data_IF_877486788085
#
_entry.id   IF_877486788085
#
_cell.length_a   1.000
_cell.length_b   1.000
_cell.length_c   1.000
_cell.angle_alpha   90.00
_cell.angle_beta   90.00
_cell.angle_gamma   90.00
#
_symmetry.space_group_name_H-M   'P 1'
#
loop_
_entity.id
_entity.type
_entity.pdbx_description
1 polymer ?
#
# COMPACT_ATOMS: atom_id res chain seq x y z
N UNK A 1 -10.50 -32.99 34.34
CA UNK A 1 -10.07 -33.70 35.27
C UNK A 1 -9.83 -35.28 34.71
N UNK A 2 -8.52 -35.34 35.85
CA UNK A 2 -8.08 -36.67 35.52
C UNK A 2 -8.45 -37.53 36.58
N UNK A 3 -8.86 -38.53 36.63
CA UNK A 3 -8.89 -40.00 37.69
C UNK A 3 -8.59 -41.24 37.18
N UNK A 4 -8.29 -42.17 38.25
CA UNK A 4 -7.80 -43.77 38.30
C UNK A 4 -9.14 -44.41 38.43
N UNK A 5 -9.22 -45.26 37.47
CA UNK A 5 -9.93 -46.61 38.05
C UNK A 5 -9.44 -47.53 38.77
N UNK A 6 -9.97 -47.79 39.88
CA UNK A 6 -9.56 -49.30 40.54
C UNK A 6 -10.60 -49.99 39.71
N UNK A 7 -9.82 -51.10 38.95
CA UNK A 7 -10.37 -52.06 38.55
C UNK A 7 -10.18 -53.65 38.83
N UNK A 8 -9.84 -53.42 40.43
CA UNK A 8 -10.02 -55.03 40.96
C UNK A 8 -11.85 -54.79 41.87
N UNK A 9 -12.52 -53.81 41.76
CA UNK A 9 -13.77 -53.50 42.58
C UNK A 9 -14.88 -53.50 41.36
N UNK A 10 -15.95 -53.62 41.95
CA UNK A 10 -17.12 -53.52 41.14
C UNK A 10 -17.70 -51.79 41.16
N UNK A 11 -17.39 -51.26 41.57
CA UNK A 11 -17.91 -49.88 41.49
C UNK A 11 -16.88 -48.80 40.70
N UNK A 12 -17.70 -48.44 39.56
CA UNK A 12 -16.85 -47.73 38.63
C UNK A 12 -16.76 -46.09 39.21
N UNK A 13 -16.88 -46.38 40.58
CA UNK A 13 -16.36 -44.64 41.07
C UNK A 13 -14.65 -44.78 41.14
N UNK A 14 -14.54 -43.15 40.81
CA UNK A 14 -13.00 -42.61 40.37
C UNK A 14 -12.53 -42.06 41.64
N UNK A 15 -11.56 -42.81 42.49
CA UNK A 15 -10.72 -42.73 43.32
C UNK A 15 -10.04 -41.40 43.98
N UNK A 16 -9.90 -40.76 42.57
CA UNK A 16 -9.18 -39.49 42.64
C UNK A 16 -9.91 -38.33 41.66
N UNK A 17 -9.96 -37.24 41.94
CA UNK A 17 -10.58 -36.03 40.70
C UNK A 17 -10.01 -34.93 41.04
N UNK A 18 -8.39 -34.94 40.14
CA UNK A 18 -7.72 -33.69 40.01
C UNK A 18 -7.73 -33.25 38.77
N UNK A 19 -8.32 -31.79 38.96
CA UNK A 19 -7.88 -30.58 37.66
C UNK A 19 -7.00 -31.46 36.93
N UNK A 20 -7.40 -30.76 35.53
CA UNK A 20 -5.64 -30.78 34.79
C UNK A 20 -5.52 -29.24 34.45
N UNK A 21 -7.03 -28.73 34.81
CA UNK A 21 -6.86 -27.19 33.67
C UNK A 21 -6.82 -26.06 35.13
N UNK A 22 -6.31 -24.68 34.76
CA UNK A 22 -6.76 -23.91 35.62
C UNK A 22 -7.76 -22.88 35.01
N UNK A 23 -8.32 -22.80 33.89
CA UNK A 23 -9.20 -22.31 32.98
C UNK A 23 -10.22 -22.02 34.44
N UNK A 24 -11.34 -20.91 34.47
CA UNK A 24 -12.62 -20.79 35.14
C UNK A 24 -13.55 -19.82 34.35
N UNK A 25 -13.37 -19.32 33.34
CA UNK A 25 -13.83 -18.33 32.92
C UNK A 25 -15.07 -19.08 31.35
N UNK A 26 -14.61 -20.16 30.97
CA UNK A 26 -15.38 -20.75 29.96
C UNK A 26 -15.23 -22.43 29.93
N UNK A 27 -16.14 -23.34 29.82
CA UNK A 27 -15.62 -24.72 29.74
C UNK A 27 -14.78 -24.67 28.50
N UNK A 28 -13.42 -25.86 29.26
CA UNK A 28 -13.13 -26.80 28.11
C UNK A 28 -13.95 -27.20 27.15
N UNK A 29 -13.91 -28.02 25.86
CA UNK A 29 -14.76 -28.88 25.25
C UNK A 29 -13.87 -29.71 24.22
N UNK A 30 -14.56 -30.35 23.00
CA UNK A 30 -13.83 -31.40 22.08
C UNK A 30 -12.90 -31.68 22.75
N UNK A 31 -13.04 -32.10 23.80
CA UNK A 31 -11.86 -32.93 24.53
C UNK A 31 -11.24 -34.57 23.62
N UNK A 32 -10.01 -34.66 23.67
CA UNK A 32 -9.70 -35.45 23.06
C UNK A 32 -7.95 -36.02 22.99
N UNK A 33 -7.85 -37.57 23.43
CA UNK A 33 -6.41 -37.58 24.12
C UNK A 33 -5.54 -38.59 22.84
N UNK A 34 -4.56 -38.38 22.43
CA UNK A 34 -4.02 -39.10 21.93
C UNK A 34 -2.91 -40.84 22.32
N UNK A 35 -2.51 -41.36 21.92
CA UNK A 35 -2.20 -42.62 22.09
C UNK A 35 -0.86 -42.64 23.02
N UNK A 36 0.04 -41.30 23.22
CA UNK A 36 0.81 -40.80 23.89
C UNK A 36 0.42 -40.04 25.54
N UNK A 37 -1.06 -39.61 25.22
CA UNK A 37 -1.46 -39.61 26.86
C UNK A 37 -1.12 -37.57 26.05
N UNK A 38 -1.19 -37.30 24.80
CA UNK A 38 -1.65 -35.90 25.17
C UNK A 38 -2.59 -35.54 24.90
N UNK A 39 -3.37 -34.40 25.40
CA UNK A 39 -4.91 -34.00 25.71
C UNK A 39 -5.05 -33.17 24.46
N UNK A 40 -5.68 -33.14 23.78
CA UNK A 40 -6.28 -31.28 23.19
C UNK A 40 -7.35 -31.33 23.24
N UNK A 41 -8.10 -29.97 23.31
CA UNK A 41 -9.10 -29.20 23.57
C UNK A 41 -9.45 -28.37 22.86
N UNK A 42 -10.61 -27.57 23.04
CA UNK A 42 -10.92 -26.30 22.77
C UNK A 42 -11.26 -25.45 24.38
N UNK A 43 -10.66 -24.27 24.56
CA UNK A 43 -11.25 -23.76 25.37
C UNK A 43 -11.18 -21.99 24.97
N UNK A 44 -12.28 -21.40 25.19
CA UNK A 44 -12.65 -19.95 24.56
C UNK A 44 -12.36 -19.68 22.74
N UNK A 45 -12.82 -20.86 22.09
CA UNK A 45 -12.80 -20.52 20.83
C UNK A 45 -11.36 -20.87 20.59
N UNK A 46 -10.45 -21.32 21.07
CA UNK A 46 -8.95 -21.31 20.60
C UNK A 46 -8.55 -23.19 21.00
N UNK A 47 -7.59 -23.16 19.85
CA UNK A 47 -7.15 -24.96 20.22
C UNK A 47 -6.14 -25.13 21.42
N UNK A 48 -5.96 -26.23 22.13
CA UNK A 48 -4.92 -26.29 23.08
C UNK A 48 -4.65 -27.57 22.81
N UNK A 49 -3.41 -27.58 22.96
CA UNK A 49 -2.57 -29.66 23.71
C UNK A 49 -2.14 -29.10 24.75
N UNK A 50 -2.03 -29.91 25.54
CA UNK A 50 -1.42 -30.47 26.87
C UNK A 50 -0.97 -31.83 26.96
N UNK A 51 0.24 -32.32 27.62
CA UNK A 51 1.12 -33.39 28.17
C UNK A 51 0.90 -33.26 29.23
N UNK A 52 0.86 -34.62 30.32
CA UNK A 52 1.01 -35.36 31.02
C UNK A 52 1.84 -33.87 31.91
N UNK A 53 0.94 -33.80 33.23
CA UNK A 53 1.62 -32.55 34.04
C UNK A 53 1.71 -31.19 33.74
N UNK A 54 2.19 -31.05 32.39
CA UNK A 54 2.63 -29.37 31.40
C UNK A 54 0.92 -28.29 31.85
N UNK A 55 1.65 -27.42 31.48
CA UNK A 55 0.96 -26.47 31.16
C UNK A 55 0.26 -26.56 29.82
N UNK A 56 -1.40 -25.95 29.85
CA UNK A 56 -2.18 -25.71 28.07
C UNK A 56 -0.91 -24.87 27.34
N UNK A 57 -0.45 -25.25 26.48
CA UNK A 57 -0.41 -24.67 25.25
C UNK A 57 -1.06 -24.42 23.95
N UNK A 58 -1.29 -22.97 23.74
CA UNK A 58 -2.42 -22.41 22.27
C UNK A 58 -1.46 -23.02 21.25
N UNK A 59 -2.41 -24.01 20.67
CA UNK A 59 -1.70 -23.93 18.97
C UNK A 59 -2.29 -23.04 18.14
N UNK A 60 -1.25 -22.83 17.58
CA UNK A 60 -1.45 -21.20 16.21
C UNK A 60 -1.76 -21.86 15.03
N UNK A 61 -3.01 -21.84 14.99
CA UNK A 61 -3.73 -22.07 13.19
C UNK A 61 -3.64 -21.14 12.80
N UNK A 62 -2.64 -21.49 10.95
CA UNK A 62 -2.55 -20.61 10.42
C UNK A 62 -3.43 -21.43 9.09
N UNK A 63 -4.33 -20.48 8.41
CA UNK A 63 -4.74 -21.10 7.45
C UNK A 63 -4.54 -20.23 6.37
N UNK A 64 -3.75 -21.25 5.60
CA UNK A 64 -3.23 -20.70 4.59
C UNK A 64 -4.37 -21.12 3.53
N UNK A 65 -5.16 -19.76 3.54
CA UNK A 65 -6.21 -19.55 2.16
C UNK A 65 -5.77 -19.44 0.95
N UNK A 66 -5.99 -20.20 -0.17
CA UNK A 66 -6.03 -20.57 -1.74
C UNK A 66 -7.27 -19.68 -2.07
N UNK A 67 -7.43 -17.81 -1.50
CA UNK A 67 -8.39 -17.35 -1.44
C UNK A 67 -7.84 -17.34 -3.17
N UNK A 68 -8.51 -17.56 -4.01
CA UNK A 68 -9.19 -17.17 -5.57
C UNK A 68 -9.34 -15.71 -5.26
N UNK A 69 -8.68 -14.63 -5.22
CA UNK A 69 -9.32 -13.12 -4.85
C UNK A 69 -10.38 -13.34 -5.98
N UNK A 70 -11.71 -12.68 -5.35
CA UNK A 70 -12.81 -12.55 -6.76
C UNK A 70 -12.58 -11.41 -7.24
N UNK A 71 -12.38 -11.91 -8.23
CA UNK A 71 -11.52 -10.80 -9.70
C UNK A 71 -13.34 -10.15 -9.75
N UNK A 72 -13.50 -8.88 -8.92
CA UNK A 72 -14.51 -8.13 -8.92
C UNK A 72 -14.45 -6.99 -10.06
N UNK A 73 -15.05 -7.80 -11.02
CA UNK A 73 -15.06 -6.56 -12.12
C UNK A 73 -16.17 -5.05 -11.86
N UNK A 74 -15.05 -3.92 -11.62
CA UNK A 74 -15.55 -2.97 -11.07
C UNK A 74 -15.27 -1.84 -12.46
N UNK A 75 -16.72 -1.39 -12.60
CA UNK A 75 -16.57 -0.22 -14.24
C UNK A 75 -16.76 1.19 -13.57
N UNK A 76 -16.10 1.89 -14.11
CA UNK A 76 -15.40 3.25 -13.97
C UNK A 76 -16.47 4.32 -14.92
N UNK A 77 -17.34 4.65 -15.14
CA UNK A 77 -17.62 5.72 -16.18
C UNK A 77 -17.34 7.05 -16.72
N UNK A 78 -16.50 7.49 -14.93
CA UNK A 78 -16.53 8.62 -14.60
C UNK A 78 -15.33 8.85 -13.79
N UNK A 79 -14.72 10.25 -13.43
CA UNK A 79 -14.38 10.12 -11.85
C UNK A 79 -12.38 10.17 -12.53
N UNK A 80 -12.18 10.14 -13.01
CA UNK A 80 -10.94 10.05 -13.15
C UNK A 80 -10.10 11.20 -13.25
N UNK A 81 -9.60 11.85 -12.10
CA UNK A 81 -9.06 13.18 -12.06
C UNK A 81 -7.65 13.27 -12.08
N UNK A 82 -7.00 12.61 -12.62
CA UNK A 82 -5.22 12.01 -13.03
C UNK A 82 -5.28 11.19 -13.63
N UNK A 83 -4.17 11.59 -15.21
CA UNK A 83 -3.81 10.20 -16.15
C UNK A 83 -2.38 10.67 -16.60
N UNK A 84 -1.68 10.24 -16.83
CA UNK A 84 -0.34 9.95 -17.57
C UNK A 84 -0.41 8.60 -18.75
N UNK A 85 0.53 9.43 -19.64
CA UNK A 85 0.10 7.97 -21.02
C UNK A 85 2.15 7.81 -20.61
N UNK A 86 2.29 6.53 -20.74
CA UNK A 86 3.65 5.97 -21.06
C UNK A 86 4.23 6.28 -21.84
N UNK A 87 5.59 6.71 -21.95
CA UNK A 87 6.35 7.24 -22.95
C UNK A 87 6.07 6.86 -24.68
N UNK A 88 5.97 4.75 -24.65
CA UNK A 88 6.21 4.22 -25.44
C UNK A 88 4.19 3.85 -26.05
N UNK A 89 3.49 4.92 -25.59
CA UNK A 89 1.90 4.88 -25.70
C UNK A 89 1.32 3.61 -25.37
N UNK A 90 1.51 2.73 -24.91
CA UNK A 90 0.87 1.36 -24.42
C UNK A 90 0.05 1.36 -23.45
N UNK A 91 0.59 1.94 -22.48
CA UNK A 91 -0.15 2.18 -21.47
C UNK A 91 -0.92 3.58 -20.61
N UNK A 92 -1.82 3.31 -20.10
CA UNK A 92 -2.23 4.58 -19.31
C UNK A 92 -2.91 4.59 -17.98
N UNK A 93 -2.14 5.36 -16.71
CA UNK A 93 -1.87 5.63 -15.55
C UNK A 93 -3.63 6.38 -15.39
N UNK A 94 -3.74 5.93 -14.55
CA UNK A 94 -5.07 7.57 -13.82
C UNK A 94 -5.36 6.77 -12.48
N UNK A 95 -5.93 7.97 -11.96
CA UNK A 95 -6.51 8.31 -10.61
C UNK A 95 -7.92 7.81 -10.49
N UNK A 96 -8.91 7.09 -9.90
CA UNK A 96 -9.97 6.92 -9.71
C UNK A 96 -10.48 6.52 -8.22
N UNK A 97 -11.01 7.55 -7.54
CA UNK A 97 -11.71 7.27 -6.53
C UNK A 97 -10.46 7.03 -5.10
N UNK A 98 -9.38 7.75 -5.73
CA UNK A 98 -8.33 7.98 -4.73
C UNK A 98 -6.94 6.96 -4.75
N UNK A 99 -7.08 5.58 -5.92
CA UNK A 99 -6.24 4.63 -6.56
C UNK A 99 -5.54 4.80 -7.25
N UNK A 100 -4.28 4.52 -7.93
CA UNK A 100 -3.52 4.97 -8.70
C UNK A 100 -3.99 2.94 -9.75
N UNK A 101 -4.63 3.44 -11.11
CA UNK A 101 -4.80 2.05 -11.72
C UNK A 101 -3.87 2.33 -12.84
N UNK A 102 -4.06 1.53 -13.78
CA UNK A 102 -3.10 1.27 -15.42
C UNK A 102 -3.65 0.29 -16.09
N UNK A 103 -4.21 0.74 -17.11
CA UNK A 103 -4.90 -0.18 -18.29
C UNK A 103 -3.62 -0.16 -19.76
N UNK A 104 -3.83 -0.71 -20.09
CA UNK A 104 -3.46 -1.35 -21.62
C UNK A 104 -3.81 -0.27 -22.77
N UNK A 105 -3.68 0.03 -23.73
CA UNK A 105 -4.09 0.88 -24.47
C UNK A 105 -4.45 -0.22 -26.12
N UNK A 106 -3.87 -1.34 -25.78
CA UNK A 106 -3.66 -2.48 -26.79
C UNK A 106 -4.79 -3.10 -26.58
N UNK A 107 -5.09 -3.59 -25.81
CA UNK A 107 -6.36 -4.72 -24.84
C UNK A 107 -7.04 -4.10 -23.87
N UNK A 108 -7.98 -4.61 -23.08
CA UNK A 108 -9.06 -4.35 -21.75
C UNK A 108 -8.55 -4.49 -20.62
N UNK A 109 -7.39 -5.09 -20.56
CA UNK A 109 -6.57 -5.13 -19.29
C UNK A 109 -6.21 -3.60 -17.95
N UNK A 110 -6.83 -3.84 -17.62
CA UNK A 110 -6.36 -2.90 -16.38
C UNK A 110 -6.41 -3.66 -15.30
N UNK A 111 -4.98 -2.77 -14.72
CA UNK A 111 -4.52 -3.76 -13.04
C UNK A 111 -4.88 -2.58 -11.98
N UNK A 112 -5.24 -2.20 -10.30
CA UNK A 112 -5.02 -1.77 -9.45
C UNK A 112 -3.64 -1.46 -8.97
N UNK A 113 -3.15 -0.17 -8.96
CA UNK A 113 -1.54 -0.55 -8.55
C UNK A 113 -1.97 -0.17 -7.19
N UNK A 114 -2.52 0.82 -6.63
CA UNK A 114 -2.35 1.04 -5.10
C UNK A 114 -3.93 0.44 -4.39
N UNK A 115 -3.97 0.22 -2.95
CA UNK A 115 -5.29 -0.24 -2.26
C UNK A 115 -4.85 0.52 -0.99
N UNK A 116 -4.63 1.39 -0.90
CA UNK A 116 -4.77 2.14 0.47
C UNK A 116 -5.70 2.84 1.11
N UNK A 117 -5.78 3.13 2.45
CA UNK A 117 -7.19 3.54 2.70
C UNK A 117 -6.44 5.00 2.52
N UNK A 118 -5.53 6.22 2.50
CA UNK A 118 -5.26 7.52 1.57
C UNK A 118 -5.64 7.80 0.42
N UNK A 119 -6.13 9.01 -0.20
CA UNK A 119 -5.73 8.91 -1.70
C UNK A 119 -4.11 9.67 -1.95
N UNK A 120 -4.84 8.88 -3.86
CA UNK A 120 -3.25 9.29 -4.43
C UNK A 120 -3.89 10.28 -5.79
N UNK A 121 -3.09 11.17 -5.92
CA UNK A 121 -2.74 11.73 -6.63
C UNK A 121 -1.78 12.44 -7.77
N UNK A 122 -2.11 13.34 -9.23
CA UNK A 122 -0.86 13.56 -9.59
C UNK A 122 -0.42 12.24 -10.21
N UNK A 123 -0.60 11.00 -11.01
CA UNK A 123 0.36 9.90 -11.52
C UNK A 123 1.33 10.61 -12.70
N UNK A 124 2.18 9.94 -12.44
CA UNK A 124 3.53 10.25 -13.63
C UNK A 124 3.99 9.09 -14.24
N UNK A 125 4.24 8.62 -15.65
CA UNK A 125 5.06 7.39 -15.99
C UNK A 125 6.70 7.77 -15.78
N UNK A 126 7.50 7.14 -15.46
CA UNK A 126 9.11 7.68 -15.64
C UNK A 126 9.21 7.31 -17.32
N UNK A 127 10.33 7.57 -17.84
CA UNK A 127 10.97 7.49 -19.21
C UNK A 127 11.16 5.63 -19.44
N UNK A 128 11.16 4.81 -18.43
CA UNK A 128 10.80 3.30 -18.74
C UNK A 128 10.65 2.68 -18.94
N UNK A 129 8.47 3.27 -19.13
CA UNK A 129 7.96 2.48 -19.06
C UNK A 129 7.19 1.62 -18.12
N UNK A 130 7.61 1.53 -16.95
CA UNK A 130 7.88 0.68 -15.95
C UNK A 130 8.06 1.17 -14.94
N UNK A 131 8.30 2.45 -14.59
CA UNK A 131 8.57 3.12 -13.08
C UNK A 131 6.65 3.80 -13.05
N UNK A 132 5.90 4.20 -12.36
CA UNK A 132 5.26 5.59 -11.59
C UNK A 132 5.87 6.33 -11.07
N UNK A 133 5.23 7.30 -10.68
CA UNK A 133 5.24 8.39 -9.77
C UNK A 133 3.78 8.60 -9.10
N UNK A 134 4.09 8.92 -8.09
CA UNK A 134 1.92 9.79 -7.50
C UNK A 134 2.57 10.38 -6.45
N UNK A 135 1.67 11.14 -5.80
CA UNK A 135 1.70 11.60 -4.49
C UNK A 135 0.28 10.93 -3.99
N UNK A 136 1.02 10.49 -2.54
CA UNK A 136 -0.47 9.81 -1.37
C UNK A 136 -0.37 10.14 -0.21
N UNK A 137 -1.45 10.69 0.44
CA UNK A 137 -1.35 11.09 2.09
C UNK A 137 -1.52 9.86 2.90
N UNK A 138 -1.57 8.46 2.51
CA UNK A 138 -1.77 6.74 3.10
C UNK A 138 -0.59 7.22 4.56
N UNK A 139 -0.32 8.36 4.86
CA UNK A 139 1.04 8.85 6.26
C UNK A 139 0.36 9.65 6.71
N UNK A 140 -0.71 10.24 6.13
CA UNK A 140 -1.45 11.57 7.60
C UNK A 140 -0.65 12.86 6.75
N UNK A 141 -0.21 12.88 5.42
CA UNK A 141 0.65 13.83 4.62
C UNK A 141 1.03 13.62 3.46
N UNK A 142 0.88 14.77 2.36
CA UNK A 142 1.16 14.63 1.15
C UNK A 142 2.57 14.04 0.98
N UNK A 143 3.12 12.86 0.36
CA UNK A 143 4.54 12.30 0.39
C UNK A 143 4.64 11.84 -1.19
N UNK A 144 5.67 11.29 -1.36
CA UNK A 144 6.09 11.12 -3.22
C UNK A 144 6.25 9.37 -2.99
N UNK A 145 5.72 8.81 -3.62
CA UNK A 145 5.73 7.15 -3.93
C UNK A 145 5.96 6.83 -5.36
N UNK A 146 7.14 6.11 -4.98
CA UNK A 146 6.97 5.28 -6.54
C UNK A 146 6.41 3.80 -6.66
N UNK A 147 6.10 3.42 -7.79
CA UNK A 147 5.56 1.74 -8.10
C UNK A 147 6.15 1.79 -9.41
N UNK A 148 6.73 0.40 -9.11
CA UNK A 148 7.89 -0.15 -10.13
C UNK A 148 7.46 -1.53 -10.56
N UNK A 149 7.48 -2.27 -11.51
CA UNK A 149 7.44 -3.75 -11.83
C UNK A 149 9.00 -4.17 -11.54
N UNK A 150 8.74 -5.25 -10.69
CA UNK A 150 10.06 -5.88 -9.84
C UNK A 150 10.35 -6.82 -11.05
N UNK A 151 9.60 -7.50 -12.02
CA UNK A 151 10.32 -8.84 -12.70
C UNK A 151 10.32 -8.11 -13.80
N UNK A 152 12.29 -8.29 -14.47
CA UNK A 152 12.49 -7.89 -15.79
C UNK A 152 11.98 -8.53 -17.09
N UNK A 153 11.64 -9.54 -16.74
CA UNK A 153 10.55 -10.01 -17.72
C UNK A 153 9.12 -9.36 -18.34
N UNK A 154 8.82 -8.81 -17.24
CA UNK A 154 7.30 -8.13 -17.47
C UNK A 154 7.33 -7.12 -17.75
N UNK A 155 6.59 -6.71 -18.93
CA UNK A 155 7.15 -5.49 -20.02
C UNK A 155 6.11 -4.42 -19.39
N UNK A 156 4.79 -4.62 -18.76
CA UNK A 156 4.04 -3.70 -18.39
C UNK A 156 3.03 -3.81 -17.50
N UNK A 157 2.99 -2.39 -16.29
CA UNK A 157 1.66 -3.30 -15.31
C UNK A 157 0.24 -3.45 -15.45
N UNK A 158 -0.33 -3.60 -16.67
CA UNK A 158 -1.40 -4.19 -16.83
C UNK A 158 -1.11 -5.54 -16.48
N UNK A 159 0.30 -6.46 -17.05
CA UNK A 159 0.12 -7.71 -16.96
C UNK A 159 1.34 -8.00 -15.74
N UNK A 160 1.65 -6.97 -14.50
CA UNK A 160 2.59 -7.12 -13.88
C UNK A 160 2.47 -7.98 -12.66
N UNK A 161 2.98 -9.01 -12.30
CA UNK A 161 2.69 -10.07 -11.20
C UNK A 161 3.10 -9.64 -10.03
N UNK A 162 4.03 -8.65 -10.02
CA UNK A 162 4.75 -8.12 -8.54
C UNK A 162 5.31 -6.82 -8.79
N UNK A 163 4.54 -5.81 -8.28
CA UNK A 163 4.72 -4.68 -8.25
C UNK A 163 5.76 -3.77 -6.78
N UNK A 164 6.82 -3.23 -6.76
CA UNK A 164 7.27 -2.94 -5.52
C UNK A 164 7.08 -1.26 -5.73
N UNK A 165 6.69 -0.65 -4.14
CA UNK A 165 6.52 0.47 -4.06
C UNK A 165 7.04 1.07 -3.23
N UNK A 166 7.61 2.16 -3.37
CA UNK A 166 8.58 2.47 -2.03
C UNK A 166 8.47 5.05 -2.17
N UNK A 167 8.79 4.69 -0.95
CA UNK A 167 8.03 6.12 -0.45
C UNK A 167 9.64 6.64 -0.82
N UNK A 168 9.80 7.86 -1.79
CA UNK A 168 10.79 9.34 -2.08
C UNK A 168 10.40 10.07 -1.10
N UNK A 169 11.96 10.65 0.00
CA UNK A 169 12.03 11.68 0.56
C UNK A 169 10.81 11.76 1.53
N UNK A 170 11.10 10.43 2.60
CA UNK A 170 9.97 10.81 3.56
C UNK A 170 10.02 11.94 4.59
N UNK A 171 9.10 12.52 4.92
CA UNK A 171 8.52 13.38 5.62
C UNK A 171 7.48 13.68 7.02
N UNK A 172 7.83 14.18 8.01
CA UNK A 172 6.25 14.04 8.57
C UNK A 172 5.46 15.71 8.65
N UNK A 173 6.88 16.90 8.14
CA UNK A 173 6.31 18.35 8.06
C UNK A 173 6.45 18.71 7.19
N UNK A 174 6.48 18.21 5.98
CA UNK A 174 6.56 18.73 4.22
C UNK A 174 5.70 17.96 3.83
N UNK A 175 4.88 18.56 3.16
CA UNK A 175 3.77 17.99 2.07
C UNK A 175 4.92 17.78 0.34
N UNK A 176 4.48 17.12 -0.27
CA UNK A 176 5.13 17.23 -1.84
C UNK A 176 4.19 16.57 -2.60
N UNK A 177 3.83 16.98 -3.64
CA UNK A 177 2.84 16.64 -4.59
C UNK A 177 3.12 16.91 -5.88
N UNK A 178 2.20 16.05 -7.07
CA UNK A 178 2.46 16.79 -8.52
C UNK A 178 3.77 16.06 -9.23
N UNK A 179 4.41 15.27 -8.78
CA UNK A 179 5.41 14.95 -9.12
C UNK A 179 5.49 14.14 -10.81
N UNK A 180 6.83 15.01 -11.68
CA UNK A 180 7.06 14.67 -13.14
C UNK A 180 8.30 14.11 -12.98
N UNK A 181 8.77 13.13 -14.00
CA UNK A 181 10.08 12.56 -14.15
C UNK A 181 10.62 13.95 -15.20
N UNK A 182 11.78 13.84 -15.55
CA UNK A 182 12.43 15.09 -16.20
C UNK A 182 12.88 14.18 -17.59
N UNK A 183 12.91 14.83 -18.89
CA UNK A 183 12.33 13.94 -20.03
C UNK A 183 13.69 12.64 -19.62
N UNK A 184 14.90 13.01 -19.34
CA UNK A 184 15.85 11.86 -19.58
C UNK A 184 15.76 11.13 -18.34
N UNK A 185 14.95 11.25 -17.60
CA UNK A 185 14.79 10.15 -16.03
C UNK A 185 15.31 10.44 -14.93
N UNK A 186 16.37 11.62 -15.41
CA UNK A 186 17.22 11.36 -14.09
C UNK A 186 17.17 12.21 -12.83
N UNK A 187 15.91 13.05 -12.87
CA UNK A 187 15.44 14.03 -12.28
C UNK A 187 14.01 13.75 -11.98
N UNK A 188 13.54 14.26 -11.08
CA UNK A 188 11.88 14.15 -10.36
C UNK A 188 11.67 15.66 -10.02
N UNK A 189 10.61 16.56 -10.79
CA UNK A 189 10.22 17.73 -10.09
C UNK A 189 9.31 17.47 -9.72
N UNK A 190 8.59 18.80 -8.42
CA UNK A 190 7.55 18.32 -7.83
C UNK A 190 7.04 19.79 -6.91
N UNK A 191 6.37 19.85 -6.34
CA UNK A 191 5.90 20.70 -5.54
C UNK A 191 6.13 20.40 -4.10
N UNK A 192 6.61 21.72 -3.23
CA UNK A 192 6.81 21.26 -2.03
C UNK A 192 6.09 22.45 -1.31
N UNK A 193 5.26 22.16 0.02
CA UNK A 193 4.57 22.95 0.61
C UNK A 193 3.66 24.25 0.17
N UNK A 194 2.89 23.53 -1.30
CA UNK A 194 2.01 23.94 -2.47
C UNK A 194 2.62 24.79 -2.96
N UNK A 195 4.12 25.66 -2.75
CA UNK A 195 4.22 26.73 -3.47
C UNK A 195 6.10 27.08 -4.13
N UNK A 196 6.49 25.72 -3.99
CA UNK A 196 8.04 25.66 -3.92
C UNK A 196 8.20 24.41 -4.89
N UNK A 197 8.85 25.39 -6.07
CA UNK A 197 9.30 23.66 -7.40
C UNK A 197 10.61 23.61 -6.99
N UNK A 198 10.80 22.28 -6.73
CA UNK A 198 12.05 21.55 -6.34
C UNK A 198 12.17 19.97 -7.29
N UNK A 199 13.06 19.94 -7.46
CA UNK A 199 13.79 18.68 -7.87
C UNK A 199 15.05 18.09 -7.27
N UNK A 200 14.58 16.45 -7.19
CA UNK A 200 15.39 15.53 -7.03
C UNK A 200 16.09 15.12 -8.05
N UNK A 201 17.49 15.03 -7.79
CA UNK A 201 18.32 13.70 -8.78
C UNK A 201 18.56 12.62 -7.79
N UNK A 202 17.10 11.83 -8.44
CA UNK A 202 17.27 10.58 -8.52
C UNK A 202 18.56 9.27 -8.17
N UNK A 203 19.89 9.89 -8.72
CA UNK A 203 20.75 8.81 -8.11
C UNK A 203 21.73 9.35 -7.08
N UNK A 204 22.14 11.22 -6.75
CA UNK A 204 22.27 11.61 -5.40
C UNK A 204 21.22 11.82 -4.74
N UNK A 205 19.78 11.73 -4.68
CA UNK A 205 19.63 11.94 -3.39
C UNK A 205 19.19 13.05 -3.14
N UNK A 206 20.17 14.43 -3.58
CA UNK A 206 19.78 15.43 -3.68
C UNK A 206 18.63 16.38 -4.32
N UNK A 207 18.10 17.57 -3.37
CA UNK A 207 16.97 18.11 -3.82
C UNK A 207 17.25 19.51 -4.17
N UNK A 208 17.33 20.79 -5.10
CA UNK A 208 17.15 21.38 -5.63
C UNK A 208 16.10 22.69 -5.59
N UNK A 209 15.95 23.56 -4.87
CA UNK A 209 14.58 24.51 -5.40
C UNK A 209 14.97 25.16 -6.54
N UNK A 210 13.64 25.16 -7.11
CA UNK A 210 14.00 26.27 -8.35
C UNK A 210 13.36 27.33 -8.09
N UNK A 211 11.79 27.93 -7.36
CA UNK A 211 11.36 28.67 -7.15
C UNK A 211 11.35 29.08 -5.39
N UNK A 212 11.41 30.31 -5.37
CA UNK A 212 11.86 30.95 -3.82
C UNK A 212 10.24 30.73 -3.34
N UNK A 213 8.81 30.08 -3.55
CA UNK A 213 7.92 30.13 -2.60
C UNK A 213 7.24 31.69 -2.99
N UNK A 214 7.28 32.49 -3.59
CA UNK A 214 6.99 34.06 -3.66
C UNK A 214 5.68 33.73 -4.78
N UNK A 215 5.37 32.68 -5.40
CA UNK A 215 4.66 32.33 -6.38
C UNK A 215 3.30 32.58 -5.77
N UNK A 216 2.55 33.27 -6.21
CA UNK A 216 1.16 32.96 -5.09
C UNK A 216 -0.07 31.96 -6.06
N UNK A 217 -0.42 31.29 -5.16
CA UNK A 217 -1.69 30.23 -5.50
C UNK A 217 -2.73 30.91 -4.71
N UNK A 218 -4.03 31.09 -5.36
CA UNK A 218 -5.32 31.39 -4.79
C UNK A 218 -6.12 30.07 -5.08
N UNK A 219 -5.76 28.90 -5.53
CA UNK A 219 -6.52 27.75 -5.64
C UNK A 219 -5.37 26.50 -5.03
N UNK A 220 -5.83 26.23 -4.02
CA UNK A 220 -5.50 25.16 -2.74
C UNK A 220 -4.50 23.88 -3.29
N UNK A 221 -4.53 24.17 -4.60
CA UNK A 221 -4.06 22.61 -5.14
C UNK A 221 -2.41 22.86 -5.80
N UNK A 222 -1.67 24.03 -5.78
CA UNK A 222 -0.41 24.30 -6.02
C UNK A 222 -0.73 24.55 -7.49
N UNK A 223 0.60 24.97 -8.49
CA UNK A 223 0.56 25.43 -9.95
C UNK A 223 0.96 24.37 -10.73
N UNK A 224 0.75 24.76 -11.92
CA UNK A 224 1.05 23.91 -13.17
C UNK A 224 2.68 24.59 -13.61
N UNK A 225 3.05 23.09 -13.81
CA UNK A 225 4.62 23.18 -14.77
C UNK A 225 4.84 22.03 -15.45
N UNK A 226 5.60 22.28 -16.22
CA UNK A 226 5.71 21.78 -17.40
C UNK A 226 7.52 21.61 -17.53
N UNK A 227 8.48 20.46 -18.00
CA UNK A 227 9.29 20.43 -18.34
C UNK A 227 9.64 20.83 -19.56
N UNK A 228 10.62 21.71 -20.11
CA UNK A 228 10.73 21.52 -21.48
C UNK A 228 11.47 20.26 -21.98
N UNK A 229 11.36 19.80 -23.35
CA UNK A 229 11.98 18.76 -23.55
C UNK A 229 13.17 17.87 -23.88
N UNK A 230 13.84 19.62 -23.78
CA UNK A 230 15.68 19.18 -23.54
C UNK A 230 15.67 18.83 -21.89
N UNK A 231 14.42 18.86 -21.20
CA UNK A 231 14.61 18.96 -19.39
C UNK A 231 15.59 20.34 -18.95
N UNK A 232 15.91 21.46 -19.75
CA UNK A 232 17.23 22.91 -19.19
C UNK A 232 16.34 23.45 -18.37
N UNK A 233 14.79 23.96 -18.62
CA UNK A 233 13.71 24.80 -18.29
C UNK A 233 12.28 24.48 -17.79
N UNK A 234 11.57 25.04 -17.39
CA UNK A 234 10.75 24.67 -16.70
C UNK A 234 9.51 26.05 -17.20
N UNK A 235 8.68 25.30 -17.84
CA UNK A 235 7.73 26.34 -17.98
C UNK A 235 6.52 26.11 -16.47
N UNK A 236 5.82 27.47 -15.79
CA UNK A 236 5.29 27.76 -14.77
C UNK A 236 4.08 28.69 -15.15
N UNK A 237 2.96 28.16 -14.47
CA UNK A 237 1.65 29.27 -14.42
C UNK A 237 2.09 29.82 -13.34
N UNK A 238 1.93 30.93 -12.96
CA UNK A 238 1.88 32.06 -11.77
C UNK A 238 0.89 33.15 -12.00
N UNK A 239 0.60 33.47 -10.58
CA UNK A 239 -0.40 34.86 -10.55
C UNK A 239 1.12 35.72 -10.09
N UNK A 240 1.30 36.87 -11.24
CA UNK A 240 1.91 37.91 -10.60
C UNK A 240 2.06 38.83 -10.11
N UNK A 241 0.69 39.28 -9.84
CA UNK A 241 0.31 40.22 -9.21
C UNK A 241 -1.08 40.50 -8.13
N UNK A 242 -1.12 40.16 -7.09
CA UNK A 242 -2.55 40.04 -5.91
C UNK A 242 -4.19 40.77 -7.00
N UNK A 243 -3.72 41.93 -7.79
CA UNK A 243 -5.15 42.77 -8.46
C UNK A 243 -5.14 42.25 -9.95
N UNK A 244 -4.02 41.21 -10.24
CA UNK A 244 -4.10 41.19 -12.10
C UNK A 244 -5.14 39.74 -11.24
N UNK A 245 -6.42 39.97 -12.51
CA UNK A 245 -7.19 38.39 -12.34
C UNK A 245 -6.34 37.55 -13.29
N UNK A 246 -5.64 37.96 -14.41
CA UNK A 246 -4.80 36.99 -15.26
C UNK A 246 -3.80 36.38 -14.79
N UNK A 247 -3.67 34.97 -15.06
CA UNK A 247 -2.03 33.76 -15.03
C UNK A 247 -1.34 34.67 -15.99
N UNK A 248 -0.14 35.03 -15.68
CA UNK A 248 1.26 34.87 -16.78
C UNK A 248 2.12 33.73 -16.72
N UNK A 249 2.27 33.78 -18.18
CA UNK A 249 3.08 32.46 -17.72
C UNK A 249 4.23 32.98 -17.91
N UNK A 250 5.47 32.47 -17.02
CA UNK A 250 6.75 32.45 -17.30
C UNK A 250 7.44 31.77 -17.53
#
# INVERSE_FOLDING_TARGET
YNFSLNTSQTSNVPQEVKAITTFRTHPVRFLSISDKGTLCYTYDGELYTQEANARPKKVNVELVRDDEKEIASLKFSQGANSASVSPDGKQVAFIVRGDVFVTSTDYTTTKQITNTPGKEAAVSFAPDNRTLVYASERTGNWQLYTAKIARKEEANFPNATLIEEEVLLPSKTVERAYPQYSPDGKELAFIEDRNRLMVLDLKTKKVRQVTDGSTWYNTGGGFDYEWSPDGKWFTLEFIGNRHDPYSDIG
#
